data_IF_272038824939
#
_entry.id   IF_272038824939
#
_cell.length_a   1.000
_cell.length_b   1.000
_cell.length_c   1.000
_cell.angle_alpha   90.00
_cell.angle_beta   90.00
_cell.angle_gamma   90.00
#
_symmetry.space_group_name_H-M   'P 1'
#
loop_
_entity.id
_entity.type
_entity.pdbx_description
1 polymer ?
#
# COMPACT_ATOMS: atom_id res chain seq x y z
N UNK A 1 -9.73 24.60 -1.32
CA UNK A 1 -8.54 24.70 -2.64
C UNK A 1 -7.74 23.70 -1.91
N UNK A 2 -7.35 23.61 -1.28
CA UNK A 2 -5.98 22.52 -1.48
C UNK A 2 -6.16 21.42 -1.36
N UNK A 3 -7.38 20.97 -0.68
CA UNK A 3 -8.03 19.37 -0.70
C UNK A 3 -8.41 18.73 -2.66
N UNK A 4 -9.12 19.82 -2.89
CA UNK A 4 -9.25 19.75 -4.51
C UNK A 4 -8.60 19.36 -5.11
N UNK A 5 -7.07 20.06 -5.10
CA UNK A 5 -5.47 20.27 -5.93
C UNK A 5 -5.15 18.89 -5.14
N UNK A 6 -4.90 18.38 -4.14
CA UNK A 6 -4.44 17.29 -3.56
C UNK A 6 -4.82 16.31 -4.41
N UNK A 7 -6.57 16.02 -4.31
CA UNK A 7 -7.21 14.58 -5.24
C UNK A 7 -6.82 14.95 -6.61
N UNK A 8 -6.61 15.99 -7.35
CA UNK A 8 -6.36 15.83 -8.58
C UNK A 8 -5.11 15.66 -8.57
N UNK A 9 -3.96 15.86 -8.23
CA UNK A 9 -2.23 15.59 -8.57
C UNK A 9 -2.71 13.96 -8.18
N UNK A 10 -2.84 13.89 -7.14
CA UNK A 10 -3.42 12.02 -7.00
C UNK A 10 -3.85 11.34 -7.67
N UNK A 11 -4.91 11.41 -8.43
CA UNK A 11 -5.83 11.07 -9.50
C UNK A 11 -4.45 10.74 -10.93
N UNK A 12 -4.03 11.85 -10.95
CA UNK A 12 -3.19 12.19 -12.20
C UNK A 12 -1.99 11.25 -12.14
N UNK A 13 -1.40 11.47 -10.69
CA UNK A 13 -0.34 10.42 -10.48
C UNK A 13 -0.77 8.95 -10.53
N UNK A 14 -1.33 8.80 -10.29
CA UNK A 14 -1.98 7.14 -10.23
C UNK A 14 -2.24 6.50 -11.62
N UNK A 15 -2.92 7.97 -12.60
CA UNK A 15 -3.54 7.51 -13.78
C UNK A 15 -1.99 7.19 -14.86
N UNK A 16 -0.72 8.45 -14.60
CA UNK A 16 0.47 8.09 -15.37
C UNK A 16 0.73 7.09 -14.86
N UNK A 17 1.41 6.46 -13.23
CA UNK A 17 1.74 5.38 -12.84
C UNK A 17 0.98 4.34 -13.99
N UNK A 18 -0.14 3.93 -13.62
CA UNK A 18 -0.94 3.50 -14.44
C UNK A 18 -0.24 2.94 -15.67
N UNK A 19 -0.16 4.17 -17.09
CA UNK A 19 -0.11 4.12 -18.03
C UNK A 19 1.47 3.59 -18.22
N UNK A 20 2.41 3.78 -17.24
CA UNK A 20 3.67 3.57 -17.06
C UNK A 20 4.20 1.96 -16.65
N UNK A 21 3.03 1.61 -15.68
CA UNK A 21 2.87 0.22 -15.14
C UNK A 21 2.02 -1.11 -16.15
N UNK A 22 1.58 -0.83 -17.23
CA UNK A 22 0.46 -1.44 -18.42
C UNK A 22 1.53 -2.66 -18.22
N UNK A 23 2.68 -3.09 -18.78
CA UNK A 23 3.43 -4.16 -18.83
C UNK A 23 3.70 -4.85 -17.77
N UNK A 24 4.24 -4.46 -16.49
CA UNK A 24 4.35 -4.89 -15.12
C UNK A 24 3.13 -5.44 -14.40
N UNK A 25 1.84 -4.62 -15.19
CA UNK A 25 0.50 -5.49 -14.54
C UNK A 25 -0.40 -6.27 -15.52
N UNK A 26 0.25 -6.06 -16.64
CA UNK A 26 -0.02 -7.26 -17.54
C UNK A 26 1.14 -8.71 -17.33
N UNK A 27 1.72 -8.85 -15.79
CA UNK A 27 2.10 -10.21 -15.72
C UNK A 27 1.54 -10.85 -15.16
N UNK A 28 1.95 -12.30 -15.54
CA UNK A 28 0.73 -13.68 -15.03
C UNK A 28 1.10 -13.75 -13.58
N UNK A 29 1.47 -12.84 -12.92
CA UNK A 29 1.87 -13.08 -11.42
C UNK A 29 0.30 -11.96 -10.63
N UNK A 30 0.26 -11.10 -11.48
CA UNK A 30 -0.78 -10.05 -11.27
C UNK A 30 -1.83 -10.55 -12.15
N UNK A 31 -2.37 -11.84 -12.37
CA UNK A 31 -3.20 -11.72 -12.80
C UNK A 31 -4.30 -12.63 -12.40
N UNK A 32 -5.73 -12.21 -11.92
CA UNK A 32 -6.43 -13.37 -11.44
C UNK A 32 -7.98 -13.57 -12.30
N UNK A 33 -8.33 -14.57 -12.43
CA UNK A 33 -9.54 -15.21 -13.23
C UNK A 33 -10.88 -14.44 -11.85
N UNK A 34 -11.43 -13.52 -12.35
CA UNK A 34 -12.55 -13.21 -11.51
C UNK A 34 -14.00 -14.13 -11.63
N UNK A 35 -14.91 -13.75 -10.73
CA UNK A 35 -16.06 -14.44 -10.58
C UNK A 35 -17.13 -14.71 -11.64
N UNK A 36 -16.88 -14.51 -12.65
CA UNK A 36 -17.40 -14.26 -14.41
C UNK A 36 -16.36 -14.91 -15.24
N UNK A 37 -15.34 -15.24 -15.37
CA UNK A 37 -14.09 -16.20 -16.06
C UNK A 37 -13.38 -15.11 -16.79
N UNK A 38 -13.56 -13.54 -16.03
CA UNK A 38 -12.71 -12.40 -17.01
C UNK A 38 -11.05 -12.62 -15.82
N UNK A 39 -9.89 -12.47 -16.53
CA UNK A 39 -8.63 -12.35 -16.40
C UNK A 39 -8.37 -11.13 -16.41
N UNK A 40 -8.00 -10.48 -14.77
CA UNK A 40 -8.30 -9.49 -14.97
C UNK A 40 -6.48 -9.12 -13.67
N UNK A 41 -6.39 -7.70 -13.80
CA UNK A 41 -5.11 -7.46 -13.18
C UNK A 41 -5.41 -7.32 -11.66
N UNK A 42 -4.80 -7.79 -10.66
CA UNK A 42 -4.97 -7.52 -9.39
C UNK A 42 -3.88 -6.52 -8.78
N UNK A 43 -3.66 -6.67 -7.48
CA UNK A 43 -3.15 -5.91 -6.58
C UNK A 43 -2.86 -4.27 -7.11
N UNK A 44 -3.41 -3.60 -8.03
CA UNK A 44 -3.43 -2.17 -8.26
C UNK A 44 -3.55 -1.37 -7.51
N UNK A 45 -3.88 -1.63 -5.96
CA UNK A 45 -3.40 -0.92 -4.97
C UNK A 45 -2.16 -0.38 -4.99
N UNK A 46 -0.71 -0.96 -5.27
CA UNK A 46 0.15 -0.51 -4.95
C UNK A 46 0.90 0.43 -5.77
N UNK A 47 -0.18 0.95 -6.67
CA UNK A 47 -0.10 2.03 -7.56
C UNK A 47 -0.47 3.33 -6.70
N UNK A 48 -1.47 3.51 -5.56
CA UNK A 48 -1.68 3.96 -4.81
C UNK A 48 -0.70 4.48 -3.55
N UNK A 49 -0.18 3.30 -3.89
CA UNK A 49 1.38 3.69 -2.28
C UNK A 49 2.37 4.03 -3.19
N UNK A 50 2.86 3.67 -4.21
CA UNK A 50 3.64 4.92 -5.41
C UNK A 50 3.19 5.52 -5.92
N UNK A 51 2.12 6.59 -5.93
CA UNK A 51 1.64 7.79 -6.05
C UNK A 51 2.15 8.68 -4.93
N UNK A 52 1.59 8.65 -3.58
CA UNK A 52 1.74 8.88 -2.38
C UNK A 52 3.91 9.02 -2.29
N UNK A 53 4.60 8.23 -2.60
CA UNK A 53 5.34 8.41 -2.90
C UNK A 53 6.44 9.44 -3.62
N UNK A 54 5.69 9.27 -4.68
CA UNK A 54 6.16 10.24 -6.01
C UNK A 54 5.52 11.88 -5.78
N UNK A 55 4.12 11.74 -4.94
CA UNK A 55 3.76 12.85 -4.77
C UNK A 55 4.64 13.85 -3.29
N UNK A 56 5.05 12.53 -2.49
CA UNK A 56 6.35 13.81 -1.35
C UNK A 56 7.48 13.91 -1.81
N UNK A 57 8.09 12.81 -2.59
CA UNK A 57 9.56 12.96 -3.44
C UNK A 57 9.61 14.73 -4.23
N UNK A 58 7.94 14.57 -4.70
CA UNK A 58 8.07 16.20 -5.35
C UNK A 58 7.98 17.09 -4.59
N UNK A 59 7.07 17.12 -3.99
CA UNK A 59 7.02 17.66 -2.40
C UNK A 59 8.27 18.53 -1.89
N UNK A 60 9.04 17.42 -1.27
CA UNK A 60 10.39 17.22 -0.60
C UNK A 60 11.32 18.39 -2.21
N UNK A 61 11.42 17.86 -2.97
CA UNK A 61 12.04 18.40 -4.18
C UNK A 61 11.92 19.80 -4.22
N UNK A 62 10.85 20.23 -4.42
CA UNK A 62 9.97 21.67 -4.30
C UNK A 62 10.66 22.59 -3.29
N UNK A 63 10.52 21.91 -1.63
CA UNK A 63 11.06 22.39 -0.88
C UNK A 63 12.48 22.71 -0.99
N UNK A 64 12.84 21.75 -1.26
CA UNK A 64 14.89 22.17 -1.15
C UNK A 64 14.98 23.17 -2.30
N UNK A 65 13.79 23.35 -3.11
CA UNK A 65 14.24 24.37 -3.93
C UNK A 65 13.15 25.97 -3.64
N UNK A 66 13.08 25.98 -2.08
CA UNK A 66 12.49 27.12 -1.73
C UNK A 66 10.62 27.44 -2.07
N UNK A 67 10.25 26.13 -2.55
CA UNK A 67 8.68 26.04 -2.73
C UNK A 67 8.33 25.93 -2.15
N UNK A 68 7.29 26.80 -1.22
CA UNK A 68 6.43 26.16 -0.16
C UNK A 68 6.23 26.20 1.26
N UNK A 69 5.91 25.87 1.81
CA UNK A 69 5.76 26.02 3.81
C UNK A 69 6.97 25.78 4.70
N UNK A 70 7.81 24.56 3.88
CA UNK A 70 9.17 23.58 4.71
C UNK A 70 9.05 22.54 4.01
N UNK A 71 10.53 22.18 3.34
CA UNK A 71 10.89 20.69 2.94
C UNK A 71 10.98 19.98 3.82
N UNK A 72 10.57 20.18 5.25
CA UNK A 72 11.02 18.84 6.49
C UNK A 72 9.41 17.97 6.33
N UNK A 73 9.77 17.02 6.62
CA UNK A 73 9.19 15.77 6.90
C UNK A 73 8.67 15.81 8.50
N UNK A 74 7.26 16.83 8.60
CA UNK A 74 6.72 16.41 10.04
C UNK A 74 6.36 15.60 10.51
N UNK A 75 6.07 15.11 12.09
CA UNK A 75 5.83 13.91 12.85
C UNK A 75 4.52 13.07 11.96
N UNK A 76 3.30 14.08 11.47
CA UNK A 76 1.95 13.33 11.15
C UNK A 76 2.15 13.13 10.22
N UNK A 77 3.07 13.61 9.07
CA UNK A 77 3.19 13.34 7.47
C UNK A 77 4.23 12.45 7.54
N UNK A 78 5.81 11.48 8.45
CA UNK A 78 6.27 10.80 8.36
C UNK A 78 5.10 9.44 8.92
N UNK A 79 4.59 9.33 10.15
CA UNK A 79 3.34 8.82 10.05
C UNK A 79 2.42 7.69 9.57
N UNK A 80 1.57 8.94 8.35
CA UNK A 80 1.14 8.55 7.51
C UNK A 80 1.82 8.21 6.42
N UNK A 81 3.10 8.29 6.10
CA UNK A 81 3.61 7.42 4.91
C UNK A 81 3.66 6.43 5.67
N UNK A 82 4.31 6.31 6.82
CA UNK A 82 4.93 5.01 7.44
C UNK A 82 3.07 3.91 7.54
N UNK A 83 2.19 4.33 7.99
CA UNK A 83 1.26 3.79 7.65
C UNK A 83 0.68 3.14 6.49
N UNK A 84 0.70 4.44 5.30
CA UNK A 84 0.58 3.82 4.03
C UNK A 84 1.67 2.68 3.38
N UNK A 85 2.72 2.97 3.73
CA UNK A 85 4.01 2.13 2.75
C UNK A 85 3.48 0.34 3.75
N UNK A 86 3.11 0.34 4.98
CA UNK A 86 3.62 -0.56 5.87
C UNK A 86 2.17 -1.38 5.41
N UNK A 87 0.97 -0.97 5.79
CA UNK A 87 -0.55 -1.38 5.17
C UNK A 87 -0.62 -1.41 3.74
N UNK A 88 0.09 -0.55 3.01
CA UNK A 88 -0.14 -1.25 1.35
C UNK A 88 0.70 -2.34 1.03
N UNK A 89 2.24 -2.50 1.61
CA UNK A 89 2.99 -4.03 1.69
C UNK A 89 2.29 -4.80 2.04
N UNK A 90 1.30 -4.86 3.27
CA UNK A 90 1.04 -6.11 3.96
C UNK A 90 -0.31 -6.36 3.17
N UNK A 91 -0.95 -5.37 2.32
CA UNK A 91 -1.95 -5.86 1.52
C UNK A 91 -1.40 -6.47 -0.17
N UNK A 92 -0.46 -5.86 -0.55
CA UNK A 92 0.74 -6.21 -1.81
C UNK A 92 0.72 -7.77 -1.42
N UNK A 93 1.23 -7.52 0.06
CA UNK A 93 1.75 -9.86 -0.26
C UNK A 93 0.93 -10.25 0.19
N UNK A 94 -0.89 -9.97 0.47
CA UNK A 94 -1.85 -10.98 0.58
C UNK A 94 -1.80 -10.69 -1.06
N UNK A 95 -2.45 -9.91 -1.75
CA UNK A 95 -2.89 -10.15 -3.02
C UNK A 95 -2.14 -10.90 -3.50
N UNK A 96 -0.85 -11.02 -3.74
CA UNK A 96 -0.22 -12.13 -4.49
C UNK A 96 0.53 -13.32 -3.83
N UNK A 97 -0.21 -13.57 -2.63
CA UNK A 97 0.60 -15.19 -2.03
C UNK A 97 -0.55 -15.36 -1.34
N UNK A 98 -2.01 -14.76 -1.15
CA UNK A 98 -3.29 -14.92 -0.77
C UNK A 98 -3.82 -16.36 -1.31
N UNK A 99 -3.83 -17.41 -1.07
CA UNK A 99 -4.61 -18.40 -1.13
C UNK A 99 -5.88 -18.93 -0.02
N UNK A 100 -6.95 -19.28 -1.46
CA UNK A 100 -8.94 -19.38 -1.28
C UNK A 100 -8.76 -20.85 -0.09
N UNK A 101 -7.39 -21.16 0.29
CA UNK A 101 -7.78 -22.60 0.70
C UNK A 101 -7.92 -22.26 2.16
N UNK A 102 -7.95 -21.03 3.20
CA UNK A 102 -7.69 -20.68 4.69
C UNK A 102 -8.57 -19.30 4.70
N UNK A 103 -10.07 -19.49 5.07
CA UNK A 103 -10.87 -18.73 5.43
C UNK A 103 -11.42 -18.54 6.46
N UNK A 104 -11.32 -16.76 7.09
CA UNK A 104 -11.71 -16.57 8.49
C UNK A 104 -10.57 -16.66 10.08
N UNK A 105 -10.83 -16.30 10.80
CA UNK A 105 -9.78 -15.86 11.77
C UNK A 105 -9.45 -17.15 12.54
N UNK A 106 -10.20 -18.23 12.82
CA UNK A 106 -10.30 -19.49 13.12
C UNK A 106 -9.58 -20.68 12.35
N UNK A 107 -9.76 -20.36 10.71
CA UNK A 107 -9.01 -20.76 9.55
C UNK A 107 -7.44 -20.87 10.25
N UNK A 108 -7.21 -19.05 9.86
CA UNK A 108 -5.52 -19.38 10.22
C UNK A 108 -4.97 -19.19 11.73
N UNK A 109 -5.48 -19.10 12.35
CA UNK A 109 -5.67 -19.70 13.93
C UNK A 109 -4.95 -21.33 13.79
N UNK A 110 -5.92 -22.02 13.58
CA UNK A 110 -5.54 -23.18 13.14
C UNK A 110 -4.63 -23.84 12.47
N UNK A 111 -4.29 -23.14 11.48
CA UNK A 111 -3.44 -23.51 10.56
C UNK A 111 -1.82 -23.05 11.55
N UNK A 112 -1.93 -21.72 12.22
CA UNK A 112 -0.77 -21.88 12.82
C UNK A 112 -0.11 -22.63 14.11
N UNK A 113 -1.58 -23.23 14.64
CA UNK A 113 -1.11 -24.54 15.48
C UNK A 113 -0.78 -25.51 14.70
N UNK A 114 -0.79 -25.98 13.59
CA UNK A 114 -0.35 -26.98 12.59
C UNK A 114 1.15 -26.82 12.26
N UNK A 115 1.59 -25.47 12.27
CA UNK A 115 3.17 -24.62 11.87
C UNK A 115 2.93 -23.84 10.53
N UNK A 116 1.80 -23.73 9.73
CA UNK A 116 1.55 -23.27 8.43
C UNK A 116 1.46 -21.90 8.84
N UNK A 117 2.58 -20.63 8.59
CA UNK A 117 1.73 -19.08 8.43
C UNK A 117 1.45 -18.65 7.06
N UNK A 118 0.33 -18.13 7.38
CA UNK A 118 -0.82 -17.56 6.34
C UNK A 118 -0.90 -16.26 6.03
N UNK A 119 -0.86 -16.03 5.04
CA UNK A 119 -0.87 -14.30 4.66
C UNK A 119 -2.12 -13.63 5.29
N UNK A 120 -2.97 -14.24 6.00
CA UNK A 120 -4.03 -14.02 6.84
C UNK A 120 -3.33 -13.35 7.80
N UNK A 121 -2.17 -14.41 9.16
CA UNK A 121 -1.65 -13.83 10.28
C UNK A 121 -0.35 -13.03 9.75
N UNK A 122 0.14 -13.01 8.55
CA UNK A 122 1.26 -11.84 8.77
C UNK A 122 0.61 -10.74 7.91
N UNK A 123 -1.05 -10.42 8.07
CA UNK A 123 -1.53 -9.16 8.28
C UNK A 123 -2.26 -9.01 9.59
N UNK A 124 -2.28 -9.58 10.27
CA UNK A 124 -3.02 -9.89 11.42
C UNK A 124 -2.14 -9.00 12.40
N UNK A 125 -0.71 -10.05 12.27
CA UNK A 125 0.57 -9.42 13.17
C UNK A 125 1.00 -8.60 12.38
N UNK A 126 1.59 -8.54 11.35
CA UNK A 126 1.81 -7.24 10.68
C UNK A 126 1.30 -5.55 10.66
N UNK A 127 0.35 -5.95 10.58
CA UNK A 127 -0.64 -4.98 10.55
C UNK A 127 -0.98 -3.99 12.00
N UNK A 128 -0.62 -5.16 13.27
CA UNK A 128 -0.68 -5.22 14.77
C UNK A 128 0.14 -4.04 15.06
N UNK A 129 2.09 -4.98 14.49
CA UNK A 129 3.26 -4.43 14.71
C UNK A 129 2.93 -2.80 13.78
N UNK A 130 2.78 -2.90 12.89
CA UNK A 130 2.69 -1.51 11.95
C UNK A 130 1.85 -0.26 13.05
N UNK A 131 0.32 -0.49 13.84
CA UNK A 131 -0.54 0.20 14.38
C UNK A 131 0.47 0.39 15.57
N UNK A 132 1.54 -0.46 16.28
CA UNK A 132 1.87 -0.52 17.67
C UNK A 132 3.49 0.42 17.54
N UNK A 133 3.58 0.47 16.34
CA UNK A 133 5.09 1.58 15.80
C UNK A 133 4.64 2.53 15.95
N UNK A 134 3.33 3.05 15.06
CA UNK A 134 2.71 4.58 14.82
C UNK A 134 2.33 5.12 16.20
N UNK A 135 1.45 4.35 17.28
CA UNK A 135 0.95 5.11 18.28
C UNK A 135 2.42 4.94 19.24
N UNK A 136 3.50 3.87 19.52
CA UNK A 136 4.49 3.84 20.44
C UNK A 136 5.74 4.82 20.24
N UNK A 137 5.89 4.80 18.93
CA UNK A 137 7.11 6.06 18.23
C UNK A 137 6.40 6.34 17.33
N UNK A 138 5.60 7.89 17.90
CA UNK A 138 5.11 8.72 16.78
C UNK A 138 6.57 9.85 16.30
N UNK A 139 6.32 9.91 14.89
CA UNK A 139 7.33 10.90 14.08
C UNK A 139 8.45 9.92 13.66
N UNK A 140 8.75 8.68 14.06
CA UNK A 140 10.05 7.78 14.72
C UNK A 140 11.07 8.64 15.19
#
# INVERSE_FOLDING_TARGET
>A
MSVVLGLVVGALTVQLLRIGARGMLASPVLQKENYRGHVLPTSGGILIVLAVLVIEAGRAALGALGVGESSDLSIERSEVLFAVFGFGLLGFIDDLLGDDSSRGFVGHVRALFRGEITTGFLKLFGGAGVAVVLVATPGF
#
